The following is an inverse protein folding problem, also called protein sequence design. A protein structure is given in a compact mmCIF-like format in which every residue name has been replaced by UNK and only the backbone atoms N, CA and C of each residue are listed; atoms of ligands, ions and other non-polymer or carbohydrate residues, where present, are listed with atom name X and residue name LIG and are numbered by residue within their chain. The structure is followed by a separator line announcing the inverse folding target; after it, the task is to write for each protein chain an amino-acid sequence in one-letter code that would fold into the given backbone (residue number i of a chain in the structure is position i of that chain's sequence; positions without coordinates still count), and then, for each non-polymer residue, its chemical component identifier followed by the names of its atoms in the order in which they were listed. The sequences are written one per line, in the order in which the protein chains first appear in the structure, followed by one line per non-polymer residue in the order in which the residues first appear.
data_IF_852666961777
#
_entry.id   IF_852666961777
#
_cell.length_a   1.000
_cell.length_b   1.000
_cell.length_c   1.000
_cell.angle_alpha   90.00
_cell.angle_beta   90.00
_cell.angle_gamma   90.00
#
_symmetry.space_group_name_H-M   'P 1'
#
loop_
_entity.id
_entity.type
_entity.pdbx_description
1 polymer ?
#
# COMPACT_ATOMS: atom_id res chain seq x y z
N UNK A 1 1.03 9.24 -6.47
CA UNK A 1 1.45 8.59 -5.90
C UNK A 1 0.19 7.64 -5.22
N UNK A 2 0.71 6.49 -4.93
CA UNK A 2 -0.98 5.43 -3.99
C UNK A 2 -0.24 4.14 -3.16
N UNK A 3 -0.72 4.47 -2.08
CA UNK A 3 -0.40 3.72 -1.09
C UNK A 3 -1.17 2.56 -1.58
N UNK A 4 0.26 1.35 -1.39
CA UNK A 4 0.05 -0.48 -1.46
C UNK A 4 -0.24 -0.78 -0.01
N UNK A 5 -1.49 -1.22 0.51
CA UNK A 5 -1.84 -1.62 1.57
C UNK A 5 -1.79 -2.83 2.11
N UNK A 6 -0.60 -3.78 2.08
CA UNK A 6 -1.06 -5.64 2.39
C UNK A 6 -1.59 -5.70 3.31
N UNK A 7 -2.58 -6.20 3.43
CA UNK A 7 -3.45 -7.15 4.53
C UNK A 7 -3.53 -8.16 4.33
N UNK A 8 -3.76 -9.23 6.04
CA UNK A 8 -4.34 -10.75 5.81
C UNK A 8 -5.57 -10.95 6.67
N UNK A 9 -6.66 -11.05 5.97
CA UNK A 9 -8.02 -11.18 6.66
C UNK A 9 -8.31 -11.63 8.17
N UNK A 10 -6.65 -12.28 8.30
CA UNK A 10 -7.08 -12.96 9.94
C UNK A 10 -6.11 -12.91 10.77
N UNK A 11 -5.32 -11.48 10.44
CA UNK A 11 -4.46 -10.42 10.93
C UNK A 11 -5.33 -9.78 12.05
N UNK A 12 -5.70 -10.11 13.02
CA UNK A 12 -6.54 -9.43 14.04
C UNK A 12 -5.91 -7.73 14.16
N UNK A 13 -4.45 -7.11 13.65
CA UNK A 13 -4.62 -5.60 13.30
C UNK A 13 -4.30 -5.19 12.14
N UNK A 14 -4.72 -5.87 11.53
CA UNK A 14 -4.36 -5.62 9.84
C UNK A 14 -5.71 -5.97 8.84
N UNK A 15 -6.30 -4.32 9.03
CA UNK A 15 -7.92 -3.86 8.33
C UNK A 15 -7.15 -3.38 6.92
N UNK A 16 -8.26 -3.29 5.96
CA UNK A 16 -8.21 -3.01 4.82
C UNK A 16 -8.30 -1.17 4.78
N UNK A 17 -7.51 -0.89 3.93
CA UNK A 17 -7.48 0.89 4.25
C UNK A 17 -8.24 1.85 3.38
N UNK A 18 -8.35 0.88 1.98
CA UNK A 18 -8.83 1.65 1.26
C UNK A 18 -10.37 1.79 0.48
N UNK A 19 -11.02 3.11 0.69
CA UNK A 19 -12.13 3.20 1.16
C UNK A 19 -13.80 2.57 0.67
N UNK A 20 -14.72 2.21 1.09
CA UNK A 20 -14.91 1.25 0.12
C UNK A 20 -16.43 2.19 -0.24
N UNK A 21 -17.01 2.16 -1.32
CA UNK A 21 -18.00 2.84 -2.06
C UNK A 21 -19.45 3.51 -1.33
N UNK A 22 -19.30 2.84 -0.21
CA UNK A 22 -20.69 2.85 0.78
C UNK A 22 -20.12 4.25 2.08
N UNK A 23 -18.81 4.35 1.84
CA UNK A 23 -18.16 5.13 2.81
C UNK A 23 -19.24 6.44 3.12
N UNK A 24 -19.14 6.93 2.12
CA UNK A 24 -20.13 8.30 1.65
C UNK A 24 -21.23 8.06 1.71
N UNK A 25 -22.20 8.30 2.33
CA UNK A 25 -23.71 8.33 2.88
C UNK A 25 -24.59 9.27 2.01
N UNK A 26 -25.46 8.61 0.80
CA UNK A 26 -26.60 9.31 0.28
C UNK A 26 -25.79 9.43 -1.26
N UNK A 27 -24.67 9.04 -1.56
CA UNK A 27 -24.10 9.28 -2.87
C UNK A 27 -22.87 8.04 -2.97
N UNK A 28 -23.12 7.90 -4.52
CA UNK A 28 -22.33 7.04 -5.05
C UNK A 28 -20.86 7.41 -5.24
N UNK A 29 -20.10 7.85 -4.89
CA UNK A 29 -18.53 8.55 -4.91
C UNK A 29 -17.69 8.24 -5.75
N UNK A 30 -17.46 9.03 -6.46
CA UNK A 30 -16.26 8.94 -7.64
C UNK A 30 -14.71 8.59 -7.07
N UNK A 31 -14.25 7.80 -7.98
CA UNK A 31 -12.81 7.59 -7.69
C UNK A 31 -11.79 8.91 -6.86
N UNK A 32 -12.25 9.81 -7.51
CA UNK A 32 -11.41 11.08 -6.95
C UNK A 32 -12.32 11.28 -5.53
N UNK A 33 -13.51 11.48 -5.10
CA UNK A 33 -13.80 11.26 -3.81
C UNK A 33 -13.43 9.93 -2.93
N UNK A 34 -13.58 8.85 -3.36
CA UNK A 34 -12.30 8.06 -2.52
C UNK A 34 -11.21 8.96 -1.84
N UNK A 35 -10.58 9.89 -2.28
CA UNK A 35 -9.13 10.17 -1.88
C UNK A 35 -9.58 11.30 -0.73
N UNK A 36 -8.65 11.22 0.18
CA UNK A 36 -8.49 12.52 1.03
C UNK A 36 -8.51 11.99 2.54
N UNK A 37 -9.37 11.03 2.41
CA UNK A 37 -9.27 9.75 3.86
C UNK A 37 -8.11 10.22 5.12
N UNK A 38 -7.21 9.96 3.98
CA UNK A 38 -5.47 9.73 4.27
C UNK A 38 -4.84 10.81 3.84
N UNK A 39 -4.02 11.12 3.86
CA UNK A 39 -3.02 12.24 3.36
C UNK A 39 -1.12 12.23 3.72
N UNK A 40 -0.64 12.51 2.71
CA UNK A 40 0.77 12.61 2.80
C UNK A 40 1.00 13.87 3.00
N UNK A 41 2.23 14.00 3.58
CA UNK A 41 3.05 15.13 4.12
C UNK A 41 4.77 15.04 3.89
N UNK A 42 4.76 15.80 2.36
CA UNK A 42 6.09 15.70 2.08
C UNK A 42 7.04 16.49 3.18
N UNK A 43 7.97 15.71 3.64
CA UNK A 43 8.75 16.34 4.05
C UNK A 43 9.85 17.54 3.94
N UNK A 44 9.79 17.56 2.59
CA UNK A 44 10.92 18.91 2.17
C UNK A 44 9.78 20.12 1.68
N UNK A 45 8.95 19.64 1.31
CA UNK A 45 8.44 21.28 1.07
C UNK A 45 7.00 21.75 2.10
N UNK A 46 6.97 20.99 2.97
CA UNK A 46 5.95 20.47 4.07
C UNK A 46 4.05 20.69 3.06
N UNK A 47 4.18 20.57 2.10
CA UNK A 47 2.95 20.41 0.65
C UNK A 47 2.17 19.43 1.48
N UNK A 48 0.86 18.79 1.60
CA UNK A 48 -0.18 17.90 2.30
C UNK A 48 -0.87 17.66 1.29
N UNK A 49 -0.81 16.45 0.63
CA UNK A 49 -1.56 15.77 -0.69
C UNK A 49 -2.58 14.69 -0.07
N UNK A 50 -3.66 14.85 -0.79
CA UNK A 50 -4.60 13.11 -0.60
C UNK A 50 -3.52 12.26 -1.16
N UNK A 51 -3.58 11.03 -0.11
CA UNK A 51 -3.26 9.76 -0.96
C UNK A 51 -4.67 8.81 -1.32
N UNK A 52 -4.18 8.33 -2.56
CA UNK A 52 -4.96 7.29 -3.03
C UNK A 52 -4.26 5.71 -2.31
N UNK A 53 -5.38 4.78 -1.40
CA UNK A 53 -5.08 3.42 -0.99
C UNK A 53 -4.99 2.52 -1.89
N UNK A 54 -4.31 1.60 -1.80
CA UNK A 54 -5.02 0.01 -2.71
C UNK A 54 -4.81 -1.09 -1.55
N UNK A 55 -5.61 -1.38 -1.67
CA UNK A 55 -5.64 -2.52 -0.50
C UNK A 55 -5.05 -3.57 -1.74
N UNK A 56 -4.46 -4.78 -1.24
CA UNK A 56 -3.93 -5.78 -1.45
C UNK A 56 -3.86 -6.90 -0.24
N UNK A 57 -4.90 -7.97 -0.25
CA UNK A 57 -4.79 -9.02 0.44
C UNK A 57 -4.16 -10.05 0.08
N UNK A 58 -3.30 -10.53 1.01
CA UNK A 58 -2.66 -11.79 0.89
C UNK A 58 -3.26 -13.31 2.12
N UNK A 59 -2.57 -14.04 2.31
CA UNK A 59 -2.99 -15.08 2.81
C UNK A 59 -1.61 -16.13 3.58
N UNK A 60 -1.34 -15.17 4.82
CA UNK A 60 -0.32 -15.37 5.26
C UNK A 60 -0.44 -17.13 6.17
N UNK A 61 -1.56 -17.41 6.48
CA UNK A 61 -1.63 -18.69 6.48
C UNK A 61 -1.18 -19.56 5.66
N UNK A 62 -1.51 -19.54 4.75
CA UNK A 62 -1.12 -20.44 3.31
C UNK A 62 0.48 -19.92 3.15
N UNK A 63 0.83 -18.79 3.16
CA UNK A 63 2.11 -18.49 2.74
C UNK A 63 3.08 -18.60 3.79
N UNK A 64 3.48 -18.56 5.05
CA UNK A 64 3.93 -18.82 6.00
C UNK A 64 4.19 -19.73 6.66
N UNK A 65 5.33 -20.06 7.36
CA UNK A 65 5.76 -20.83 8.41
C UNK A 65 4.65 -20.86 9.70
N UNK A 66 4.07 -21.41 10.12
CA UNK A 66 3.22 -21.61 10.96
C UNK A 66 3.74 -21.25 12.37
N UNK A 67 3.29 -20.81 13.42
CA UNK A 67 3.32 -20.13 14.72
C UNK A 67 2.15 -19.52 14.93
N UNK A 68 1.99 -18.97 16.46
CA UNK A 68 1.05 -18.21 17.23
C UNK A 68 0.87 -17.08 16.68
N UNK A 69 1.33 -16.62 15.69
CA UNK A 69 1.25 -15.22 15.03
C UNK A 69 1.32 -15.39 13.45
N UNK A 70 0.84 -16.17 12.88
CA UNK A 70 1.28 -16.74 11.19
C UNK A 70 0.54 -15.85 10.37
N UNK A 71 -0.54 -15.41 10.80
CA UNK A 71 -1.53 -14.50 10.41
C UNK A 71 -0.34 -12.84 10.00
N UNK A 72 0.66 -12.63 11.14
CA UNK A 72 1.09 -11.42 10.96
C UNK A 72 2.35 -11.14 10.66
N UNK A 73 2.65 -12.82 10.02
CA UNK A 73 4.16 -12.70 10.04
C UNK A 73 3.97 -12.74 7.84
N UNK A 74 3.90 -11.51 7.68
CA UNK A 74 4.14 -11.07 6.69
C UNK A 74 5.67 -11.02 5.85
N UNK A 75 6.38 -11.34 6.51
CA UNK A 75 8.04 -11.40 6.09
C UNK A 75 8.80 -13.24 6.28
N UNK A 76 7.73 -13.74 6.11
CA UNK A 76 7.82 -15.21 5.77
C UNK A 76 7.09 -15.66 4.42
N UNK A 77 6.13 -14.51 3.78
CA UNK A 77 5.05 -14.54 2.90
C UNK A 77 6.05 -14.31 1.70
N UNK A 78 6.43 -15.09 0.81
CA UNK A 78 7.21 -14.56 -0.03
C UNK A 78 6.51 -14.16 -1.33
N UNK A 79 5.89 -14.96 -1.65
CA UNK A 79 5.13 -15.07 -2.68
C UNK A 79 4.08 -13.94 -3.23
N UNK A 80 3.41 -13.57 -1.92
CA UNK A 80 2.22 -12.57 -1.99
C UNK A 80 2.57 -11.42 -1.47
N UNK A 81 4.00 -11.49 -0.36
CA UNK A 81 4.58 -10.13 0.30
C UNK A 81 5.93 -9.38 -0.32
N UNK A 82 6.55 -10.99 0.00
CA UNK A 82 7.98 -9.68 0.02
C UNK A 82 8.67 -9.96 -2.05
N UNK A 83 8.10 -10.92 -2.14
CA UNK A 83 8.52 -10.76 -4.00
C UNK A 83 7.65 -9.21 -4.13
N UNK A 84 6.46 -8.77 -4.51
CA UNK A 84 5.66 -7.80 -4.80
C UNK A 84 6.82 -6.61 -4.09
N UNK A 85 6.56 -6.48 -2.98
CA UNK A 85 7.12 -5.40 -1.99
C UNK A 85 8.65 -5.14 -2.87
N UNK A 86 9.26 -6.23 -2.98
CA UNK A 86 10.96 -6.29 -4.01
C UNK A 86 10.72 -5.53 -5.07
N UNK A 87 9.81 -6.02 -5.72
CA UNK A 87 9.51 -5.78 -7.32
C UNK A 87 9.26 -4.06 -7.28
N UNK A 88 8.24 -3.65 -6.39
CA UNK A 88 7.98 -2.05 -6.06
C UNK A 88 9.43 -1.05 -5.65
N UNK A 89 10.34 -1.63 -4.71
CA UNK A 89 11.37 -1.49 -4.26
C UNK A 89 12.22 -0.98 -5.60
N UNK A 90 12.33 -2.06 -6.45
CA UNK A 90 13.44 -1.66 -7.90
C UNK A 90 12.88 -0.56 -8.40
N UNK A 91 11.53 -0.96 -8.69
CA UNK A 91 10.90 0.16 -9.66
C UNK A 91 10.83 1.54 -9.33
N UNK A 92 10.81 1.59 -7.85
CA UNK A 92 10.71 3.29 -7.45
C UNK A 92 12.76 3.62 -7.58
N UNK A 93 13.49 2.47 -7.54
CA UNK A 93 14.84 2.91 -7.55
C UNK A 93 15.41 3.34 -8.84
N UNK A 94 14.77 2.68 -10.10
CA UNK A 94 15.12 2.56 -11.23
C UNK A 94 14.22 4.42 -11.69
N UNK A 95 13.45 4.43 -11.09
CA UNK A 95 12.56 5.87 -11.96
C UNK A 95 13.53 6.81 -10.94
N UNK A 96 13.67 6.86 -10.14
CA UNK A 96 14.80 7.65 -9.63
C UNK A 96 15.92 7.92 -10.03
N UNK A 97 16.66 6.51 -10.73
CA UNK A 97 18.13 6.82 -11.26
C UNK A 97 17.99 7.62 -12.74
N UNK A 98 16.76 7.17 -13.03
CA UNK A 98 16.40 7.87 -14.42
C UNK A 98 15.46 9.18 -14.66
N UNK A 99 15.12 9.59 -13.39
CA UNK A 99 15.35 11.18 -13.23
C UNK A 99 15.92 11.81 -13.17
N UNK A 100 17.11 11.52 -12.31
CA UNK A 100 18.88 11.88 -12.18
C UNK A 100 20.07 11.89 -13.31
N UNK A 101 19.66 10.76 -14.23
CA UNK A 101 20.29 10.66 -15.26
C UNK A 101 19.69 11.87 -16.49
N UNK A 102 18.76 12.12 -16.43
CA UNK A 102 17.67 13.64 -17.09
C UNK A 102 17.90 14.76 -16.55
N UNK A 103 18.31 14.98 -15.57
CA UNK A 103 18.70 15.77 -14.53
C UNK A 103 19.76 16.91 -14.53
N UNK A 104 20.63 15.80 -15.48
CA UNK A 104 22.49 16.00 -15.50
C UNK A 104 22.97 16.51 -16.87
N UNK A 105 21.96 16.68 -17.73
CA UNK A 105 21.67 16.29 -19.39
C UNK A 105 21.79 18.01 -19.88
#
# INVERSE_FOLDING_TARGET
ETWKNFWDKRDPVADPLEPCVEWLRGTKPTRKQLTGLFRALDPETGNITNMAIKDIAVDNLKNSKGGGMQAHNYWDNQQEFIEPVAMLLKDLIEKEVGEMSLGMA
#
